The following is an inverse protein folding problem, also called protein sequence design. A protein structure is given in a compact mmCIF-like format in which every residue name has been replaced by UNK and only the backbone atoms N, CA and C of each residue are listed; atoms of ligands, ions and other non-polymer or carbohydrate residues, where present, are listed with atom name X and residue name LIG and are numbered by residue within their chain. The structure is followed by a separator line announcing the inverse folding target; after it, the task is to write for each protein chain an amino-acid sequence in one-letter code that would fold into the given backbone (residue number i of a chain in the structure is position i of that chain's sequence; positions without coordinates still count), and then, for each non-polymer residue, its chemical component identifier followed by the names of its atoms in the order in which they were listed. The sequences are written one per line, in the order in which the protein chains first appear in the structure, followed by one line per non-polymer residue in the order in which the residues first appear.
data_IF_750105868823
#
_entry.id   IF_750105868823
#
_cell.length_a   1.000
_cell.length_b   1.000
_cell.length_c   1.000
_cell.angle_alpha   90.00
_cell.angle_beta   90.00
_cell.angle_gamma   90.00
#
_symmetry.space_group_name_H-M   'P 1'
#
loop_
_entity.id
_entity.type
_entity.pdbx_description
1 polymer ?
#
# COMPACT_ATOMS: atom_id res chain seq x y z
N UNK A 1 -18.75 31.69 28.84
CA UNK A 1 -19.13 31.51 27.50
C UNK A 1 -18.90 32.28 26.32
N UNK A 2 -17.82 31.96 25.40
CA UNK A 2 -17.77 32.75 24.59
C UNK A 2 -18.44 31.79 23.47
N UNK A 3 -19.14 32.83 22.76
CA UNK A 3 -20.25 32.34 21.48
C UNK A 3 -19.44 32.88 20.00
N UNK A 4 -18.88 32.32 19.42
CA UNK A 4 -18.20 32.91 18.07
C UNK A 4 -19.18 32.51 16.86
N UNK A 5 -19.50 33.98 15.97
CA UNK A 5 -20.31 33.45 14.81
C UNK A 5 -18.88 33.82 13.70
N UNK A 6 -19.23 33.91 12.09
CA UNK A 6 -18.24 34.20 11.09
C UNK A 6 -17.45 35.20 11.44
N UNK A 7 -15.84 35.11 11.81
CA UNK A 7 -14.76 35.76 12.13
C UNK A 7 -14.40 36.26 10.80
N UNK A 8 -14.29 37.34 10.17
CA UNK A 8 -13.59 37.66 9.05
C UNK A 8 -12.41 38.37 8.91
N UNK A 9 -12.08 39.26 10.48
CA UNK A 9 -10.91 39.93 10.92
C UNK A 9 -10.77 39.58 12.13
N UNK A 10 -9.26 39.48 12.38
CA UNK A 10 -8.56 39.58 13.69
C UNK A 10 -7.81 40.42 14.09
N UNK A 11 -7.23 40.96 12.67
CA UNK A 11 -6.44 42.24 13.42
C UNK A 11 -6.82 43.41 12.61
N UNK A 12 -7.10 45.01 13.50
CA UNK A 12 -6.88 46.33 13.11
C UNK A 12 -5.60 46.21 12.34
N UNK A 13 -6.01 47.75 11.62
CA UNK A 13 -4.62 48.30 10.87
C UNK A 13 -3.61 49.18 12.08
N UNK A 14 -4.48 49.46 13.06
CA UNK A 14 -3.31 50.16 14.20
C UNK A 14 -2.35 48.94 15.09
N UNK A 15 -2.41 47.51 14.37
CA UNK A 15 -1.82 46.68 15.20
C UNK A 15 -1.22 45.91 13.87
N UNK A 16 -0.89 46.49 13.05
CA UNK A 16 -0.27 46.25 11.59
C UNK A 16 -0.87 45.39 10.63
N UNK A 17 -2.26 45.30 10.65
CA UNK A 17 -3.55 44.62 10.18
C UNK A 17 -3.57 45.31 8.81
N UNK A 18 -3.84 44.76 7.61
CA UNK A 18 -4.14 45.13 6.07
C UNK A 18 -5.72 45.51 6.05
N UNK A 19 -6.27 46.09 5.24
CA UNK A 19 -7.38 46.33 4.90
C UNK A 19 -8.83 45.18 4.88
N UNK A 20 -8.40 43.92 4.83
CA UNK A 20 -8.99 43.41 4.61
C UNK A 20 -9.35 42.88 6.43
N UNK A 21 -8.81 43.76 7.47
CA UNK A 21 -8.50 43.24 9.01
C UNK A 21 -7.97 42.17 8.86
N UNK A 22 -6.50 41.27 8.42
CA UNK A 22 -5.71 40.24 8.23
C UNK A 22 -4.54 40.74 8.38
N UNK A 23 -3.67 40.12 9.19
CA UNK A 23 -2.19 40.55 9.05
C UNK A 23 -1.74 41.10 10.24
N UNK A 24 -0.80 41.17 10.63
CA UNK A 24 0.01 42.01 11.83
C UNK A 24 -0.04 41.75 13.01
N UNK A 25 -0.18 41.53 14.14
CA UNK A 25 -0.48 41.21 15.48
C UNK A 25 -2.03 40.67 15.47
N UNK A 26 -1.96 38.87 15.27
CA UNK A 26 -3.02 38.48 15.44
C UNK A 26 -3.40 38.94 16.90
N UNK A 27 -5.21 38.47 16.76
CA UNK A 27 -6.21 38.37 17.91
C UNK A 27 -5.82 37.34 18.96
N UNK A 28 -5.72 37.91 20.37
CA UNK A 28 -5.75 36.98 21.35
C UNK A 28 -6.81 36.85 22.34
N UNK A 29 -7.09 35.11 22.75
CA UNK A 29 -8.55 34.66 23.33
C UNK A 29 -7.65 33.81 24.16
N UNK A 30 -8.26 34.34 25.81
CA UNK A 30 -8.11 33.52 26.66
C UNK A 30 -8.26 34.28 28.16
N UNK A 31 -7.78 33.58 28.90
CA UNK A 31 -7.99 34.27 30.54
C UNK A 31 -6.83 34.65 31.30
N UNK A 32 -6.17 35.36 32.19
CA UNK A 32 -5.01 35.90 32.78
C UNK A 32 -5.52 36.39 33.84
N UNK A 33 -5.18 35.70 34.93
CA UNK A 33 -5.31 35.91 36.74
C UNK A 33 -4.91 37.46 36.92
N UNK A 34 -3.73 37.54 36.43
CA UNK A 34 -2.62 38.22 36.42
C UNK A 34 -1.49 38.28 37.62
N UNK A 35 -2.02 36.72 37.90
CA UNK A 35 -0.08 36.30 39.10
C UNK A 35 0.54 35.87 38.73
N UNK A 36 0.63 35.67 37.44
CA UNK A 36 2.11 34.98 36.33
C UNK A 36 1.90 33.56 36.43
N UNK A 37 0.96 32.67 37.41
CA UNK A 37 0.36 31.49 37.26
C UNK A 37 -0.52 30.67 36.50
N UNK A 38 -1.77 31.50 36.62
CA UNK A 38 -3.18 30.88 36.04
C UNK A 38 -3.55 31.87 34.97
N UNK A 39 -3.14 31.37 33.62
CA UNK A 39 -3.81 31.96 32.63
C UNK A 39 -4.10 30.53 31.46
N UNK A 40 -4.91 30.97 30.57
CA UNK A 40 -5.08 29.80 29.32
C UNK A 40 -5.37 30.84 28.24
N UNK A 41 -4.52 30.15 27.25
CA UNK A 41 -5.00 30.39 25.85
C UNK A 41 -5.76 29.68 24.98
N UNK A 42 -6.50 30.10 23.77
CA UNK A 42 -7.55 29.62 23.13
C UNK A 42 -6.37 28.72 22.21
N UNK A 43 -6.73 27.75 21.49
CA UNK A 43 -5.92 27.37 20.17
C UNK A 43 -5.98 27.93 18.73
N UNK A 44 -4.71 28.78 18.65
CA UNK A 44 -4.47 29.41 17.73
C UNK A 44 -4.55 30.77 17.92
N UNK A 45 -5.15 31.20 19.18
CA UNK A 45 -4.57 32.22 20.10
C UNK A 45 -3.02 33.07 19.64
N UNK A 46 -3.36 34.93 18.96
CA UNK A 46 -2.36 35.47 18.40
C UNK A 46 -1.31 34.82 17.61
N UNK A 47 -1.99 33.65 16.76
CA UNK A 47 -1.55 33.38 15.41
C UNK A 47 -2.90 33.42 14.02
N UNK A 48 -2.34 33.36 13.13
CA UNK A 48 -3.09 33.76 11.75
C UNK A 48 -4.11 32.57 12.10
N UNK A 49 -4.28 31.28 12.57
CA UNK A 49 -5.06 30.30 12.61
C UNK A 49 -6.40 30.58 13.52
N UNK A 50 -5.69 31.88 14.34
CA UNK A 50 -7.19 32.43 14.86
C UNK A 50 -8.67 32.32 14.14
N UNK A 51 -8.30 33.04 12.89
CA UNK A 51 -9.58 33.25 12.18
C UNK A 51 -10.20 31.89 12.34
N UNK A 52 -10.24 30.61 12.37
CA UNK A 52 -10.78 29.50 12.32
C UNK A 52 -11.40 29.18 14.08
N UNK A 53 -11.42 30.24 14.62
CA UNK A 53 -12.08 30.07 16.10
C UNK A 53 -13.45 29.65 16.06
N UNK A 54 -13.68 30.23 15.31
CA UNK A 54 -15.62 29.85 14.88
C UNK A 54 -16.26 28.65 14.44
N UNK A 55 -15.14 27.78 14.04
CA UNK A 55 -14.77 26.16 13.35
C UNK A 55 -14.32 25.36 14.52
N UNK A 56 -14.00 25.83 15.74
CA UNK A 56 -13.47 25.21 16.83
C UNK A 56 -14.12 24.85 18.17
N UNK A 57 -14.25 24.02 18.74
CA UNK A 57 -15.27 24.45 19.88
C UNK A 57 -14.74 23.45 21.31
N UNK A 58 -14.72 24.12 22.36
CA UNK A 58 -14.30 22.60 23.81
C UNK A 58 -15.71 21.96 24.28
N UNK A 59 -16.65 21.98 23.21
CA UNK A 59 -17.95 21.47 24.14
C UNK A 59 -18.84 20.72 22.74
N UNK A 60 -17.79 20.39 22.00
CA UNK A 60 -18.44 19.81 20.37
C UNK A 60 -19.86 20.70 19.69
N UNK A 61 -19.60 21.41 20.23
CA UNK A 61 -20.75 22.74 19.38
C UNK A 61 -19.83 23.78 18.47
N UNK A 62 -19.39 23.92 17.55
CA UNK A 62 -19.07 24.82 16.46
C UNK A 62 -18.85 25.89 17.01
N UNK A 63 -17.41 26.67 17.22
CA UNK A 63 -17.99 28.12 17.77
C UNK A 63 -18.09 28.87 19.10
N UNK A 64 -18.80 27.70 19.76
CA UNK A 64 -19.16 28.08 21.33
C UNK A 64 -18.03 27.03 22.20
N UNK A 65 -17.38 28.28 23.13
CA UNK A 65 -16.47 27.91 24.33
C UNK A 65 -16.81 27.66 25.46
N UNK A 66 -16.93 27.21 26.46
CA UNK A 66 -17.50 27.02 27.68
C UNK A 66 -16.32 27.00 28.92
N UNK A 67 -15.73 27.57 29.73
CA UNK A 67 -15.13 27.05 30.70
C UNK A 67 -15.42 27.47 32.64
N UNK A 68 -15.10 26.37 33.19
CA UNK A 68 -15.66 27.11 34.96
C UNK A 68 -14.50 27.61 34.96
N UNK A 69 -14.49 28.88 35.97
CA UNK A 69 -13.49 29.60 36.13
C UNK A 69 -13.35 30.40 37.37
N UNK A 70 -14.16 29.46 38.38
CA UNK A 70 -14.46 29.67 39.54
C UNK A 70 -13.29 29.30 40.80
N UNK A 71 -12.28 28.15 39.79
CA UNK A 71 -11.41 27.38 40.24
C UNK A 71 -10.19 28.52 40.37
N UNK A 72 -9.09 27.40 40.49
CA UNK A 72 -7.47 27.65 40.37
C UNK A 72 -7.20 27.76 39.42
N UNK A 73 -7.49 26.23 38.94
CA UNK A 73 -7.46 25.72 36.99
C UNK A 73 -8.47 26.05 36.15
N UNK A 74 -8.23 26.12 34.76
CA UNK A 74 -8.94 25.45 33.91
C UNK A 74 -9.17 24.01 33.88
N UNK A 75 -10.79 23.47 34.19
CA UNK A 75 -10.79 22.49 33.91
C UNK A 75 -11.24 21.91 32.52
N UNK A 76 -10.65 20.79 32.16
CA UNK A 76 -10.26 20.21 30.70
C UNK A 76 -11.83 18.98 31.20
N UNK A 77 -12.47 19.10 30.19
CA UNK A 77 -13.53 17.82 29.99
C UNK A 77 -13.80 17.47 28.85
N UNK A 78 -13.28 17.99 27.48
CA UNK A 78 -13.30 17.55 26.49
C UNK A 78 -12.10 16.52 26.12
N UNK A 79 -12.66 15.08 25.41
CA UNK A 79 -11.57 14.41 24.47
C UNK A 79 -11.10 14.47 23.82
N UNK A 80 -9.55 14.35 23.71
CA UNK A 80 -8.83 14.45 22.50
C UNK A 80 -9.46 13.97 21.13
N UNK A 81 -9.07 14.34 20.08
CA UNK A 81 -9.39 13.66 18.85
C UNK A 81 -8.41 13.40 18.10
N UNK A 82 -8.58 12.34 16.88
CA UNK A 82 -7.75 11.60 16.17
C UNK A 82 -7.81 12.95 15.25
N UNK A 83 -6.51 13.35 14.28
CA UNK A 83 -6.44 14.25 13.26
C UNK A 83 -5.96 13.09 12.17
N UNK A 84 -5.42 12.12 12.58
CA UNK A 84 -5.08 11.30 11.45
C UNK A 84 -5.23 9.86 11.76
N UNK A 85 -6.09 9.15 10.99
CA UNK A 85 -6.57 7.57 11.73
C UNK A 85 -6.40 6.95 10.34
N UNK A 86 -5.35 6.52 9.42
CA UNK A 86 -5.48 6.12 8.28
C UNK A 86 -4.42 4.94 7.98
N UNK A 87 -4.39 3.69 7.36
CA UNK A 87 -3.84 2.78 6.97
C UNK A 87 -2.60 2.99 6.55
N UNK A 88 -0.95 2.95 7.03
CA UNK A 88 -0.44 2.68 5.94
C UNK A 88 -0.32 1.99 4.96
N UNK A 89 0.73 2.37 3.43
CA UNK A 89 1.10 1.54 2.50
C UNK A 89 1.13 0.37 2.82
N UNK A 90 0.86 -0.68 2.06
CA UNK A 90 0.97 -2.23 2.03
C UNK A 90 2.44 -2.27 1.82
N UNK A 91 2.96 -2.98 2.46
CA UNK A 91 4.40 -3.49 2.75
C UNK A 91 4.11 -4.68 2.37
N UNK A 92 5.43 -5.06 0.91
CA UNK A 92 5.30 -7.00 0.93
C UNK A 92 6.40 -7.65 1.38
N UNK A 93 6.12 -8.77 1.31
CA UNK A 93 7.19 -9.87 1.85
C UNK A 93 7.86 -10.09 0.48
N UNK A 94 9.39 -10.35 0.41
CA UNK A 94 9.78 -11.65 -0.52
C UNK A 94 9.42 -12.98 -0.52
N UNK A 95 9.87 -13.63 -1.02
CA UNK A 95 9.32 -14.77 -1.13
C UNK A 95 10.11 -15.86 -0.30
N UNK A 96 9.23 -16.63 0.72
CA UNK A 96 9.92 -17.38 1.74
C UNK A 96 9.97 -16.69 3.53
N UNK A 97 9.20 -15.45 3.33
CA UNK A 97 9.11 -14.97 4.72
C UNK A 97 7.45 -14.51 4.90
N UNK A 98 7.00 -15.33 5.88
CA UNK A 98 5.69 -14.73 6.34
C UNK A 98 5.40 -13.53 7.27
N UNK A 99 6.00 -12.70 7.03
CA UNK A 99 6.16 -11.20 8.07
C UNK A 99 7.17 -10.21 7.60
N UNK A 100 6.39 -9.32 7.46
CA UNK A 100 7.68 -7.83 7.25
C UNK A 100 7.49 -6.76 8.68
N UNK A 101 8.61 -6.26 8.46
CA UNK A 101 8.85 -5.10 9.47
C UNK A 101 7.85 -3.98 8.86
N UNK A 102 7.21 -3.32 9.35
CA UNK A 102 6.26 -2.03 9.25
C UNK A 102 6.60 -0.77 9.48
N UNK A 103 6.84 0.17 9.28
CA UNK A 103 7.66 1.34 9.70
C UNK A 103 5.66 2.02 9.05
N UNK A 104 5.04 3.16 9.91
CA UNK A 104 4.17 4.26 9.90
C UNK A 104 4.77 5.56 10.90
N UNK A 105 3.71 6.46 10.31
CA UNK A 105 4.22 7.94 11.01
C UNK A 105 3.31 8.44 11.39
N UNK A 106 3.62 10.08 11.97
CA UNK A 106 2.23 10.51 12.53
C UNK A 106 1.60 10.96 11.16
N UNK A 107 1.47 10.73 10.02
CA UNK A 107 0.41 11.29 9.08
C UNK A 107 -0.36 10.04 8.73
N UNK A 108 -0.25 8.89 9.64
CA UNK A 108 -0.96 7.55 9.77
C UNK A 108 -1.96 7.84 11.15
N UNK A 109 -1.07 7.77 12.33
CA UNK A 109 -2.24 8.18 13.35
C UNK A 109 -1.22 9.17 14.32
N UNK A 110 -2.15 10.28 15.19
CA UNK A 110 -1.98 11.38 15.13
C UNK A 110 -3.18 11.69 16.47
N UNK A 111 -3.20 12.40 17.52
CA UNK A 111 -4.38 12.85 17.93
C UNK A 111 -3.35 14.11 18.69
N UNK A 112 -4.60 15.04 18.81
CA UNK A 112 -5.23 16.50 19.42
C UNK A 112 -5.82 16.68 20.38
N UNK A 113 -5.52 17.42 21.34
CA UNK A 113 -7.02 18.06 22.73
C UNK A 113 -6.75 19.32 22.18
N UNK A 114 -7.92 20.10 22.19
CA UNK A 114 -8.12 21.71 22.34
C UNK A 114 -7.67 22.63 23.55
N UNK A 115 -7.40 21.98 24.82
CA UNK A 115 -6.33 22.20 25.79
C UNK A 115 -5.27 22.04 26.04
N UNK A 116 -4.90 21.04 25.71
CA UNK A 116 -3.64 20.37 26.37
C UNK A 116 -2.49 20.45 24.55
N UNK A 117 -2.73 20.53 23.40
CA UNK A 117 -2.70 20.46 22.32
C UNK A 117 -2.49 19.16 22.13
N UNK A 118 -0.88 18.30 21.10
CA UNK A 118 -0.63 17.73 20.35
C UNK A 118 -0.57 15.92 22.16
N UNK A 119 -1.13 15.14 21.68
CA UNK A 119 -1.52 13.80 22.66
C UNK A 119 -1.16 12.61 21.96
N UNK A 120 -0.36 11.84 22.68
CA UNK A 120 0.51 10.33 22.39
C UNK A 120 -0.94 9.51 22.25
N UNK A 121 -0.81 8.80 21.37
CA UNK A 121 -1.46 7.65 20.83
C UNK A 121 -0.86 6.34 21.36
N UNK A 122 -1.58 5.84 21.93
CA UNK A 122 -1.18 4.10 22.48
C UNK A 122 -1.78 3.12 21.69
N UNK A 123 -1.14 2.50 20.50
CA UNK A 123 -1.85 1.39 19.99
C UNK A 123 -1.39 -0.29 20.16
N UNK A 124 -2.48 -0.82 20.24
CA UNK A 124 -2.67 -2.26 20.34
C UNK A 124 -3.33 -3.20 19.09
N UNK A 125 -2.51 -4.35 18.58
CA UNK A 125 -3.40 -5.46 17.95
C UNK A 125 -4.62 -5.63 18.35
N UNK A 126 -5.59 -5.62 17.88
CA UNK A 126 -6.89 -6.35 18.12
C UNK A 126 -7.37 -8.02 17.34
N UNK A 127 -7.50 -9.31 17.95
CA UNK A 127 -7.68 -10.03 17.41
C UNK A 127 -8.91 -10.19 18.24
N UNK A 128 -10.54 -10.20 17.56
CA UNK A 128 -11.42 -10.33 17.64
C UNK A 128 -12.23 -10.83 19.25
N UNK A 129 -11.54 -10.83 20.47
CA UNK A 129 -11.50 -11.38 21.09
C UNK A 129 -11.16 -10.67 22.81
N UNK A 130 -11.04 -9.48 22.37
CA UNK A 130 -10.81 -8.36 23.45
C UNK A 130 -9.22 -8.18 24.08
N UNK A 131 -8.55 -8.95 23.54
CA UNK A 131 -7.23 -9.60 23.83
C UNK A 131 -6.37 -7.65 23.27
N UNK A 132 -5.97 -6.80 24.17
CA UNK A 132 -5.70 -5.67 23.54
C UNK A 132 -3.76 -6.08 23.70
N UNK A 133 -2.77 -6.34 22.51
CA UNK A 133 -1.06 -6.26 22.63
C UNK A 133 -0.47 -5.08 22.38
N UNK A 134 0.20 -4.65 23.02
CA UNK A 134 0.52 -3.40 22.64
C UNK A 134 1.51 -3.21 21.43
N UNK A 135 1.27 -2.49 20.55
CA UNK A 135 2.32 -2.39 19.04
C UNK A 135 2.78 -1.12 19.30
N UNK A 136 3.89 -1.17 18.81
CA UNK A 136 4.73 0.32 18.22
C UNK A 136 4.99 0.61 16.70
N UNK A 137 5.07 1.52 16.14
CA UNK A 137 5.53 1.90 14.82
C UNK A 137 7.11 0.79 14.41
N UNK A 138 7.48 0.43 13.62
CA UNK A 138 8.67 -0.32 13.24
C UNK A 138 8.65 -2.04 14.31
N UNK A 139 7.58 -2.45 14.20
CA UNK A 139 7.47 -3.48 14.74
C UNK A 139 7.24 -4.97 13.40
N UNK A 140 7.30 -5.99 13.65
CA UNK A 140 6.95 -6.99 12.79
C UNK A 140 5.61 -7.45 12.71
N UNK A 141 4.69 -7.75 11.35
CA UNK A 141 3.56 -8.17 11.64
C UNK A 141 3.85 -9.15 10.41
N UNK A 142 2.83 -10.06 10.43
CA UNK A 142 2.23 -11.20 10.20
C UNK A 142 1.87 -10.82 8.39
N UNK A 143 2.19 -11.84 7.62
CA UNK A 143 1.23 -12.33 6.22
C UNK A 143 -0.76 -11.68 6.16
N UNK A 144 -1.33 -10.91 5.57
CA UNK A 144 -2.22 -10.70 5.80
C UNK A 144 -2.57 -9.04 6.55
N UNK A 145 -3.75 -8.71 6.58
CA UNK A 145 -4.44 -8.13 7.12
C UNK A 145 -4.19 -8.10 8.85
N UNK A 146 -3.91 -7.11 9.42
CA UNK A 146 -3.54 -6.87 11.37
C UNK A 146 -4.39 -5.60 11.15
N UNK A 147 -5.19 -5.82 12.36
CA UNK A 147 -5.54 -4.68 12.64
C UNK A 147 -5.20 -3.94 14.04
N UNK A 148 -5.08 -2.35 13.78
CA UNK A 148 -4.36 -1.73 15.37
C UNK A 148 -5.48 -0.73 15.47
N UNK A 149 -5.31 -0.94 16.58
CA UNK A 149 -6.60 0.04 17.40
C UNK A 149 -5.60 1.00 18.63
N UNK A 150 -6.12 2.38 18.43
CA UNK A 150 -4.84 3.34 19.02
C UNK A 150 -6.40 4.04 19.93
N UNK A 151 -5.85 4.26 21.07
CA UNK A 151 -6.53 5.23 21.83
C UNK A 151 -5.70 6.26 22.10
N UNK A 152 -6.16 7.59 22.63
CA UNK A 152 -5.64 8.41 23.41
C UNK A 152 -6.23 9.12 24.33
N UNK A 153 -5.44 9.41 25.51
CA UNK A 153 -5.48 10.20 26.83
C UNK A 153 -5.08 11.47 27.31
N UNK A 154 -5.88 12.17 27.04
CA UNK A 154 -5.05 13.58 27.46
C UNK A 154 -4.87 13.78 29.11
N UNK A 155 -4.20 15.08 29.67
CA UNK A 155 -3.68 15.13 30.52
C UNK A 155 -4.43 15.06 31.77
N UNK A 156 -5.88 15.24 31.67
CA UNK A 156 -6.75 15.53 32.85
C UNK A 156 -7.60 13.74 32.85
N UNK A 157 -7.41 13.50 31.63
CA UNK A 157 -8.36 11.37 31.69
C UNK A 157 -8.92 11.79 30.61
N UNK A 158 -9.69 12.53 29.90
CA UNK A 158 -10.61 12.32 29.07
C UNK A 158 -10.26 11.37 27.77
N UNK A 159 -10.95 10.37 27.40
CA UNK A 159 -10.48 9.60 26.35
C UNK A 159 -10.85 9.79 25.09
N UNK A 160 -10.32 9.73 24.29
CA UNK A 160 -10.50 9.49 22.78
C UNK A 160 -11.48 8.69 22.40
N UNK A 161 -12.47 9.13 21.08
CA UNK A 161 -13.19 7.76 20.56
C UNK A 161 -11.68 6.77 20.01
N UNK A 162 -12.37 5.77 19.71
CA UNK A 162 -10.91 4.87 19.54
C UNK A 162 -10.86 5.07 18.16
N UNK A 163 -9.39 4.85 17.66
CA UNK A 163 -9.06 5.08 15.85
C UNK A 163 -8.69 3.35 15.46
N UNK A 164 -9.02 2.55 14.13
CA UNK A 164 -8.50 1.59 13.70
C UNK A 164 -8.07 1.73 12.59
N UNK A 165 -6.89 1.12 12.32
CA UNK A 165 -6.31 1.14 10.84
C UNK A 165 -6.03 -0.15 10.40
N UNK A 166 -5.24 -0.59 9.34
CA UNK A 166 -5.01 -1.88 8.89
C UNK A 166 -3.81 -2.08 8.39
N UNK A 167 -2.86 -2.89 9.27
CA UNK A 167 -1.53 -3.05 8.37
C UNK A 167 -1.69 -4.12 7.70
N UNK A 168 -1.42 -3.84 6.45
CA UNK A 168 -1.54 -4.70 5.40
C UNK A 168 0.05 -5.53 5.20
N UNK A 169 0.34 -6.90 5.34
CA UNK A 169 1.36 -7.32 4.70
C UNK A 169 1.36 -7.92 3.67
N UNK A 170 1.64 -8.02 2.48
CA UNK A 170 1.28 -8.75 1.35
C UNK A 170 2.29 -9.43 0.84
N UNK A 171 2.26 -10.73 0.33
CA UNK A 171 3.02 -11.44 -0.69
C UNK A 171 3.07 -10.53 -2.25
N UNK A 172 4.24 -10.47 -2.57
CA UNK A 172 4.71 -10.00 -4.07
C UNK A 172 4.14 -10.66 -5.09
N UNK A 173 3.49 -11.80 -4.48
CA UNK A 173 2.44 -12.80 -5.55
C UNK A 173 0.87 -11.99 -6.15
N UNK A 174 0.56 -11.95 -7.37
CA UNK A 174 -0.57 -11.27 -7.75
C UNK A 174 -1.37 -12.52 -7.26
N UNK A 175 -2.98 -12.05 -6.65
CA UNK A 175 -3.42 -14.07 -6.93
C UNK A 175 -3.51 -14.50 -7.90
N UNK A 176 -3.22 -15.69 -8.18
CA UNK A 176 -3.27 -16.76 -9.27
C UNK A 176 -4.13 -17.71 -9.43
N UNK A 177 -4.89 -17.99 -8.06
CA UNK A 177 -6.00 -19.17 -8.25
C UNK A 177 -7.28 -18.38 -7.98
N UNK A 178 -8.83 -18.86 -9.28
CA UNK A 178 -9.33 -18.46 -8.89
C UNK A 178 -10.43 -19.45 -10.43
N UNK A 179 -11.32 -18.99 -10.34
CA UNK A 179 -12.25 -19.98 -11.43
C UNK A 179 -12.05 -19.84 -12.71
N UNK A 180 -10.82 -18.93 -13.27
CA UNK A 180 -10.57 -18.91 -14.75
C UNK A 180 -9.56 -19.36 -14.77
N UNK A 181 -8.65 -20.27 -13.84
CA UNK A 181 -7.05 -20.63 -13.95
C UNK A 181 -7.42 -22.01 -14.92
N UNK A 182 -5.96 -21.55 -15.31
CA UNK A 182 -5.31 -22.50 -16.76
C UNK A 182 -4.51 -23.43 -16.03
N UNK A 183 -4.08 -24.48 -16.02
CA UNK A 183 -3.10 -25.47 -15.34
C UNK A 183 -2.32 -25.62 -16.87
N UNK A 184 -0.83 -25.78 -16.99
CA UNK A 184 -0.58 -26.85 -18.22
C UNK A 184 -0.38 -28.31 -17.57
N UNK A 185 -0.19 -28.87 -18.68
CA UNK A 185 0.15 -30.35 -18.38
C UNK A 185 1.24 -30.57 -17.45
N UNK A 186 1.45 -31.99 -17.15
CA UNK A 186 1.80 -32.34 -15.76
C UNK A 186 3.51 -33.33 -16.59
N UNK A 187 4.01 -32.25 -17.40
CA UNK A 187 5.76 -33.42 -17.77
C UNK A 187 6.18 -32.42 -18.28
N UNK A 188 7.69 -32.56 -18.35
CA UNK A 188 8.71 -32.23 -19.00
C UNK A 188 8.76 -31.27 -19.89
N UNK A 189 8.76 -30.44 -20.18
CA UNK A 189 8.82 -29.49 -21.48
C UNK A 189 7.85 -28.83 -22.14
N UNK A 190 6.41 -29.10 -21.30
CA UNK A 190 5.27 -28.77 -21.66
C UNK A 190 5.29 -27.34 -21.99
N UNK A 191 4.16 -26.89 -23.38
CA UNK A 191 3.63 -25.35 -23.26
C UNK A 191 1.75 -25.51 -23.34
N UNK A 192 1.84 -24.53 -23.16
CA UNK A 192 0.12 -24.45 -23.35
C UNK A 192 -0.69 -24.57 -24.84
N UNK A 193 -1.58 -25.17 -24.72
CA UNK A 193 -1.94 -24.11 -26.20
C UNK A 193 -2.23 -22.81 -26.83
N UNK A 194 -2.79 -22.53 -27.97
CA UNK A 194 -2.78 -21.48 -28.11
C UNK A 194 -4.23 -20.83 -27.21
N UNK A 195 -3.47 -19.69 -26.65
CA UNK A 195 -4.06 -18.73 -25.78
C UNK A 195 -4.34 -16.88 -26.25
N UNK A 196 -5.72 -16.76 -26.77
CA UNK A 196 -6.02 -15.57 -26.85
C UNK A 196 -6.03 -14.64 -26.07
N UNK A 197 -5.56 -13.63 -26.57
CA UNK A 197 -5.69 -12.09 -24.72
C UNK A 197 -6.93 -11.42 -25.02
N UNK A 198 -7.69 -11.26 -24.14
CA UNK A 198 -9.10 -10.45 -24.34
C UNK A 198 -8.51 -9.11 -24.63
N UNK A 199 -7.30 -8.53 -24.61
CA UNK A 199 -7.04 -7.07 -25.34
C UNK A 199 -5.78 -6.85 -26.12
N UNK A 200 -5.89 -6.23 -27.05
CA UNK A 200 -4.62 -5.90 -27.78
C UNK A 200 -3.15 -5.85 -27.24
N UNK A 201 -2.22 -6.81 -27.08
CA UNK A 201 -1.19 -6.74 -26.11
C UNK A 201 -0.18 -6.53 -26.96
N UNK A 202 0.38 -5.43 -26.91
CA UNK A 202 1.58 -4.77 -27.55
C UNK A 202 2.90 -5.00 -27.07
N UNK A 203 3.98 -5.59 -27.73
CA UNK A 203 5.34 -6.60 -27.32
C UNK A 203 6.18 -5.80 -28.69
N UNK A 204 7.11 -5.30 -28.26
CA UNK A 204 8.29 -4.31 -28.95
C UNK A 204 7.74 -3.85 -30.41
N UNK A 205 6.21 -3.08 -29.82
CA UNK A 205 5.06 -2.68 -31.15
C UNK A 205 4.93 -2.86 -32.30
N UNK A 206 4.67 -4.01 -31.43
CA UNK A 206 3.74 -5.72 -32.61
C UNK A 206 2.71 -6.22 -31.86
N UNK A 207 1.57 -5.74 -32.33
CA UNK A 207 0.13 -6.46 -31.72
C UNK A 207 0.56 -8.03 -31.80
N UNK A 208 0.21 -8.33 -30.63
CA UNK A 208 -0.03 -10.22 -30.45
C UNK A 208 -1.64 -10.16 -30.12
N UNK A 209 -2.40 -11.30 -30.88
CA UNK A 209 -3.39 -11.28 -30.39
C UNK A 209 -3.53 -12.91 -29.74
N UNK A 210 -2.41 -13.44 -29.39
CA UNK A 210 -2.65 -14.97 -28.72
C UNK A 210 -0.96 -14.82 -27.98
N UNK A 211 -0.83 -16.09 -27.08
CA UNK A 211 0.49 -16.06 -26.21
C UNK A 211 0.25 -18.11 -25.66
N UNK A 212 1.64 -17.91 -25.37
CA UNK A 212 1.89 -19.31 -25.17
C UNK A 212 2.31 -19.55 -23.71
N UNK A 213 2.16 -20.40 -23.22
CA UNK A 213 3.12 -20.23 -21.46
C UNK A 213 3.79 -21.35 -21.70
N UNK A 214 5.04 -21.44 -21.37
CA UNK A 214 5.89 -22.79 -21.49
C UNK A 214 6.23 -23.32 -19.65
N UNK A 215 6.80 -24.29 -19.47
CA UNK A 215 6.66 -24.52 -18.23
C UNK A 215 8.33 -24.26 -18.05
N UNK A 216 8.95 -23.96 -18.74
CA UNK A 216 10.47 -23.64 -18.75
C UNK A 216 10.55 -21.97 -18.52
N UNK A 217 9.70 -21.30 -17.92
CA UNK A 217 9.93 -20.19 -17.25
C UNK A 217 9.03 -18.54 -18.66
N UNK A 218 9.04 -19.68 -19.52
CA UNK A 218 9.22 -18.18 -21.19
C UNK A 218 7.25 -18.06 -21.23
N UNK A 219 6.75 -17.07 -21.44
CA UNK A 219 5.60 -16.68 -22.17
C UNK A 219 6.52 -16.38 -23.82
N UNK A 220 5.78 -17.18 -24.93
CA UNK A 220 6.05 -16.81 -26.26
C UNK A 220 4.67 -16.09 -26.79
N UNK A 221 4.99 -15.30 -28.22
CA UNK A 221 3.87 -14.88 -28.78
C UNK A 221 4.23 -14.75 -30.21
N UNK A 222 2.67 -15.26 -31.11
CA UNK A 222 2.55 -15.82 -32.33
C UNK A 222 2.72 -16.83 -32.76
N UNK A 223 3.78 -18.27 -31.75
CA UNK A 223 3.75 -19.23 -32.01
C UNK A 223 4.48 -19.95 -30.51
N UNK A 224 4.36 -21.34 -30.66
CA UNK A 224 5.14 -22.00 -29.47
C UNK A 224 6.51 -21.88 -28.95
N UNK A 225 7.20 -21.75 -27.91
CA UNK A 225 8.16 -22.40 -28.29
C UNK A 225 8.76 -23.90 -27.45
N UNK A 226 8.79 -25.00 -27.89
CA UNK A 226 8.74 -26.51 -28.60
C UNK A 226 9.53 -26.97 -27.49
N UNK A 227 10.33 -26.27 -26.87
CA UNK A 227 11.37 -27.05 -26.23
C UNK A 227 12.66 -25.96 -25.45
N UNK A 228 13.00 -26.78 -24.41
CA UNK A 228 13.66 -25.63 -23.53
C UNK A 228 15.35 -25.56 -24.57
N UNK A 229 15.28 -24.03 -24.39
CA UNK A 229 16.52 -23.19 -25.05
C UNK A 229 17.58 -22.65 -23.90
N UNK A 230 19.11 -23.13 -23.98
CA UNK A 230 20.21 -22.68 -22.78
C UNK A 230 20.80 -21.39 -23.40
N UNK A 231 20.62 -21.13 -24.54
CA UNK A 231 21.53 -20.09 -25.53
C UNK A 231 20.97 -18.33 -24.87
N UNK A 232 21.48 -17.41 -24.47
CA UNK A 232 21.11 -16.35 -23.73
C UNK A 232 20.52 -15.37 -25.18
N UNK A 233 19.70 -14.37 -24.34
CA UNK A 233 19.57 -13.59 -25.51
C UNK A 233 19.89 -12.51 -26.16
N UNK A 234 19.66 -12.10 -27.62
CA UNK A 234 18.89 -12.16 -28.40
C UNK A 234 18.59 -13.50 -28.95
N UNK A 235 17.53 -14.42 -28.61
CA UNK A 235 17.16 -16.19 -29.39
C UNK A 235 16.88 -15.46 -30.75
N UNK A 236 17.24 -15.65 -31.98
CA UNK A 236 16.56 -15.79 -33.49
C UNK A 236 14.93 -17.04 -33.23
N UNK A 237 14.20 -16.99 -32.32
CA UNK A 237 12.88 -17.81 -32.14
C UNK A 237 11.78 -16.66 -32.35
N UNK A 238 10.94 -17.31 -32.33
CA UNK A 238 9.60 -16.68 -31.86
C UNK A 238 9.49 -15.52 -30.53
N UNK A 239 9.21 -14.12 -30.95
CA UNK A 239 9.22 -13.23 -29.62
C UNK A 239 8.58 -13.87 -28.35
N UNK A 240 9.35 -13.65 -27.26
CA UNK A 240 8.96 -14.25 -25.93
C UNK A 240 9.69 -13.14 -24.77
N UNK A 241 8.82 -13.82 -23.67
CA UNK A 241 8.88 -13.27 -22.85
C UNK A 241 9.94 -14.28 -21.42
N UNK A 242 11.04 -14.62 -21.13
CA UNK A 242 12.00 -15.22 -20.16
C UNK A 242 11.87 -14.63 -18.77
N UNK A 243 11.36 -14.86 -18.00
CA UNK A 243 10.61 -14.58 -17.19
C UNK A 243 11.85 -15.03 -15.67
N UNK A 244 11.65 -16.67 -16.10
CA UNK A 244 13.13 -16.94 -15.49
C UNK A 244 13.60 -18.67 -16.11
N UNK A 245 13.88 -18.24 -17.42
CA UNK A 245 14.05 -19.45 -18.46
C UNK A 245 15.36 -20.54 -17.96
N UNK A 246 14.52 -21.45 -17.47
CA UNK A 246 15.22 -22.77 -17.03
C UNK A 246 14.52 -24.06 -17.42
N UNK A 247 15.78 -24.87 -17.30
CA UNK A 247 14.68 -26.49 -17.31
C UNK A 247 14.14 -26.84 -16.32
N UNK A 248 12.48 -26.58 -16.68
CA UNK A 248 11.51 -26.71 -15.29
C UNK A 248 11.17 -28.04 -15.53
N UNK A 249 10.89 -28.81 -14.05
CA UNK A 249 10.18 -30.69 -14.24
C UNK A 249 8.95 -30.15 -13.63
N UNK A 250 8.06 -30.10 -14.03
CA UNK A 250 6.66 -30.23 -13.01
C UNK A 250 5.87 -31.81 -13.26
N UNK A 251 6.62 -33.12 -13.38
CA UNK A 251 5.81 -34.19 -13.40
C UNK A 251 5.66 -34.52 -12.37
N UNK A 252 5.79 -34.33 -11.25
CA UNK A 252 5.75 -34.97 -9.66
C UNK A 252 4.71 -33.57 -9.18
N UNK A 253 6.09 -32.47 -9.14
CA UNK A 253 5.74 -31.33 -8.26
C UNK A 253 5.41 -30.28 -8.81
N UNK A 254 4.95 -28.84 -8.36
CA UNK A 254 5.22 -27.81 -8.50
C UNK A 254 3.70 -27.32 -9.70
N UNK A 255 3.18 -26.15 -10.14
CA UNK A 255 2.34 -25.78 -11.29
C UNK A 255 3.00 -24.62 -12.04
N UNK A 256 2.50 -24.64 -13.31
CA UNK A 256 2.38 -23.88 -13.85
C UNK A 256 1.34 -23.67 -14.15
N UNK A 257 0.88 -22.13 -14.34
CA UNK A 257 -0.73 -21.65 -14.66
C UNK A 257 -0.91 -20.34 -15.02
N UNK A 258 -1.77 -20.19 -15.60
CA UNK A 258 -2.45 -18.87 -15.71
C UNK A 258 -3.82 -18.59 -15.72
N UNK A 259 -3.68 -17.21 -15.92
CA UNK A 259 -5.52 -16.65 -15.76
C UNK A 259 -5.43 -15.33 -16.47
N UNK A 260 -6.56 -15.17 -17.05
CA UNK A 260 -6.35 -13.41 -17.43
C UNK A 260 -7.62 -12.45 -16.69
N UNK A 261 -7.30 -11.63 -15.82
CA UNK A 261 -8.13 -11.06 -15.26
C UNK A 261 -8.59 -9.81 -15.93
N UNK A 262 -10.18 -9.44 -15.87
CA UNK A 262 -10.37 -8.07 -16.52
C UNK A 262 -10.81 -7.40 -15.20
N UNK A 263 -11.15 -5.93 -15.35
CA UNK A 263 -11.24 -4.60 -15.26
C UNK A 263 -12.80 -5.20 -14.31
N UNK A 264 -12.96 -5.21 -13.41
CA UNK A 264 -14.30 -5.04 -12.45
C UNK A 264 -14.23 -4.75 -10.89
N UNK A 265 -15.10 -4.52 -9.87
CA UNK A 265 -15.24 -4.56 -8.69
C UNK A 265 -14.66 -5.76 -8.24
N UNK A 266 -14.79 -7.25 -8.52
CA UNK A 266 -14.11 -8.44 -8.21
C UNK A 266 -12.56 -8.49 -8.10
N UNK A 267 -12.17 -7.86 -9.19
CA UNK A 267 -10.32 -7.90 -9.44
C UNK A 267 -10.08 -6.25 -9.22
N UNK A 268 -10.37 -5.43 -8.43
CA UNK A 268 -10.25 -3.73 -8.48
C UNK A 268 -8.76 -3.99 -7.71
N UNK A 269 -8.61 -4.60 -6.34
CA UNK A 269 -7.68 -4.28 -5.41
C UNK A 269 -6.22 -4.64 -6.44
N UNK A 270 -6.54 -5.80 -7.50
CA UNK A 270 -5.37 -5.99 -8.14
C UNK A 270 -5.03 -5.02 -9.51
N UNK A 271 -5.86 -4.32 -9.60
CA UNK A 271 -6.26 -3.40 -10.83
C UNK A 271 -5.66 -1.97 -10.29
N UNK A 272 -5.78 -1.67 -8.92
CA UNK A 272 -5.37 -0.71 -7.91
C UNK A 272 -3.79 -1.03 -7.99
N UNK A 273 -3.52 -2.02 -7.66
CA UNK A 273 -1.80 -2.12 -7.25
C UNK A 273 -1.43 -2.43 -8.50
N UNK A 274 -1.87 -3.11 -9.57
CA UNK A 274 -1.21 -2.92 -10.77
C UNK A 274 -0.89 -1.29 -11.61
N UNK A 275 -1.89 -0.60 -11.55
CA UNK A 275 -2.26 0.97 -12.20
C UNK A 275 -1.09 1.63 -11.53
N UNK A 276 -0.96 1.57 -9.92
CA UNK A 276 -0.47 2.56 -8.93
C UNK A 276 1.13 2.12 -9.19
N UNK A 277 1.60 1.51 -9.40
CA UNK A 277 2.47 0.48 -9.61
C UNK A 277 3.67 1.35 -10.95
N UNK A 278 2.49 1.29 -11.93
CA UNK A 278 2.95 2.14 -13.43
C UNK A 278 2.95 3.29 -13.31
N UNK A 279 1.84 3.80 -12.55
CA UNK A 279 2.07 5.09 -12.49
C UNK A 279 3.08 5.84 -11.93
N UNK A 280 3.27 4.85 -10.76
CA UNK A 280 4.71 5.70 -10.03
C UNK A 280 6.13 5.49 -10.69
N UNK A 281 6.34 3.99 -11.69
CA UNK A 281 7.91 4.11 -12.23
C UNK A 281 7.42 4.95 -13.62
N UNK A 282 6.15 5.05 -14.00
CA UNK A 282 6.34 5.89 -15.25
C UNK A 282 5.16 7.31 -15.22
N UNK A 283 6.13 8.28 -14.34
CA UNK A 283 5.08 8.86 -14.18
C UNK A 283 4.75 10.11 -15.58
N UNK A 284 5.01 9.64 -17.08
CA UNK A 284 4.46 10.43 -17.68
C UNK A 284 3.31 9.22 -17.92
N UNK A 285 2.68 8.45 -17.50
CA UNK A 285 1.60 7.36 -17.51
C UNK A 285 0.99 7.64 -16.14
N UNK A 286 0.60 8.88 -16.20
CA UNK A 286 -0.68 9.37 -14.38
C UNK A 286 -1.69 8.85 -14.71
N UNK A 287 -2.30 9.12 -15.87
CA UNK A 287 -3.65 8.77 -16.33
C UNK A 287 -3.64 6.72 -16.47
N UNK A 288 -2.46 6.13 -16.82
CA UNK A 288 -2.95 5.05 -17.13
C UNK A 288 -3.83 3.88 -16.23
N UNK A 289 -4.51 3.12 -16.83
CA UNK A 289 -5.92 2.42 -16.33
C UNK A 289 -5.79 1.03 -16.86
N UNK A 290 -5.44 -0.26 -16.43
CA UNK A 290 -5.45 -1.68 -16.69
C UNK A 290 -6.76 -1.74 -17.44
N UNK A 291 -6.62 -2.34 -18.42
CA UNK A 291 -8.24 -3.42 -18.50
C UNK A 291 -8.09 -4.38 -18.42
N UNK A 292 -7.03 -5.13 -18.94
CA UNK A 292 -6.30 -6.64 -18.64
C UNK A 292 -5.56 -6.76 -17.86
N UNK A 293 -5.03 -7.51 -16.80
CA UNK A 293 -4.26 -8.54 -16.13
C UNK A 293 -4.01 -10.02 -17.01
N UNK A 294 -2.66 -10.09 -17.41
CA UNK A 294 -2.56 -11.66 -17.60
C UNK A 294 -1.95 -12.41 -16.59
N UNK A 295 -2.12 -12.85 -15.42
CA UNK A 295 -0.64 -13.69 -14.41
C UNK A 295 -0.40 -14.70 -14.60
N UNK A 296 0.61 -15.29 -15.06
CA UNK A 296 1.61 -16.17 -15.28
C UNK A 296 2.43 -16.73 -13.92
N UNK A 297 2.12 -17.85 -13.53
CA UNK A 297 2.63 -18.56 -11.83
C UNK A 297 3.12 -19.40 -12.36
N UNK A 298 4.64 -19.82 -12.19
CA UNK A 298 5.72 -21.65 -12.14
C UNK A 298 5.34 -20.90 -10.31
N UNK A 299 4.31 -22.08 -9.47
CA UNK A 299 4.66 -22.05 -8.73
C UNK A 299 5.04 -23.53 -7.87
N UNK A 300 6.20 -23.13 -6.92
CA UNK A 300 6.84 -24.33 -6.57
C UNK A 300 7.18 -25.51 -7.60
N UNK A 301 7.94 -25.02 -8.42
CA UNK A 301 8.57 -25.64 -9.33
C UNK A 301 10.33 -26.27 -9.14
N UNK A 302 10.08 -27.36 -9.49
CA UNK A 302 11.82 -27.91 -9.09
C UNK A 302 12.54 -27.97 -10.68
N UNK A 303 13.98 -28.32 -10.30
CA UNK A 303 14.73 -28.68 -11.40
C UNK A 303 14.65 -30.27 -11.55
N UNK A 304 14.82 -30.78 -12.36
CA UNK A 304 14.93 -32.58 -12.90
C UNK A 304 15.24 -33.01 -11.95
N UNK A 305 16.79 -33.04 -11.43
CA UNK A 305 17.92 -33.68 -10.79
C UNK A 305 17.70 -33.39 -8.76
N UNK A 306 16.53 -32.87 -8.75
CA UNK A 306 16.43 -32.26 -6.83
C UNK A 306 14.65 -32.57 -6.54
N UNK A 307 14.40 -33.02 -5.83
CA UNK A 307 12.79 -33.26 -5.47
C UNK A 307 12.77 -31.98 -4.18
N UNK A 308 13.93 -31.46 -3.32
CA UNK A 308 13.46 -30.66 -2.50
C UNK A 308 13.52 -29.19 -2.69
N UNK A 309 14.71 -28.50 -3.37
CA UNK A 309 14.59 -27.72 -3.91
C UNK A 309 12.92 -26.91 -4.88
N UNK A 310 12.75 -25.84 -4.72
CA UNK A 310 11.55 -24.94 -5.09
C UNK A 310 11.77 -23.84 -5.56
N UNK A 311 11.14 -23.17 -7.09
CA UNK A 311 11.45 -22.01 -7.33
C UNK A 311 9.50 -21.93 -7.13
N UNK A 312 9.34 -20.04 -6.88
CA UNK A 312 8.00 -19.80 -6.89
C UNK A 312 8.52 -18.08 -7.79
N UNK A 313 8.10 -17.98 -9.06
CA UNK A 313 7.70 -16.91 -9.80
C UNK A 313 6.40 -16.46 -10.68
N UNK A 314 6.77 -15.40 -10.88
CA UNK A 314 5.18 -15.10 -11.80
C UNK A 314 5.82 -13.84 -12.63
N UNK A 315 4.94 -13.76 -13.49
CA UNK A 315 4.64 -12.52 -14.33
C UNK A 315 3.38 -12.35 -14.31
N UNK A 316 3.37 -11.03 -14.58
CA UNK A 316 1.64 -10.02 -14.91
C UNK A 316 2.25 -9.23 -15.91
N UNK A 317 1.63 -9.29 -16.99
CA UNK A 317 1.60 -8.52 -17.84
C UNK A 317 -0.22 -8.05 -17.99
N UNK A 318 0.16 -6.51 -17.97
CA UNK A 318 -0.69 -5.50 -18.03
C UNK A 318 -1.10 -4.77 -19.26
N UNK A 319 -2.19 -4.80 -19.84
CA UNK A 319 -2.44 -3.75 -20.46
C UNK A 319 -3.76 -3.43 -20.47
N UNK A 320 -4.12 -2.12 -21.22
CA UNK A 320 -5.37 -1.13 -21.19
C UNK A 320 -5.71 -1.16 -22.80
N UNK A 321 -4.84 -1.70 -23.49
CA UNK A 321 -5.39 -2.04 -25.07
C UNK A 321 -4.43 -1.43 -25.96
N UNK A 322 -3.70 -0.53 -25.63
CA UNK A 322 -2.74 0.39 -25.81
C UNK A 322 -1.63 0.35 -26.25
N UNK A 323 -1.05 0.55 -24.43
CA UNK A 323 -0.09 0.18 -23.76
C UNK A 323 -0.42 -1.27 -23.07
N UNK A 324 0.92 -1.37 -22.91
CA UNK A 324 1.45 -2.55 -22.22
C UNK A 324 2.97 -2.98 -21.64
N UNK A 325 2.71 -3.67 -20.45
CA UNK A 325 3.70 -3.62 -19.60
C UNK A 325 3.97 -4.81 -18.99
N UNK A 326 4.77 -5.51 -18.07
CA UNK A 326 5.18 -6.49 -17.75
C UNK A 326 5.82 -6.14 -16.61
N UNK A 327 5.59 -6.95 -15.86
CA UNK A 327 6.32 -7.02 -14.32
C UNK A 327 6.51 -8.76 -13.96
N UNK A 328 7.65 -8.33 -13.38
CA UNK A 328 8.38 -9.78 -12.61
C UNK A 328 8.05 -9.89 -11.10
N UNK A 329 7.46 -10.87 -10.74
CA UNK A 329 7.33 -11.15 -9.30
C UNK A 329 8.11 -12.33 -8.75
N UNK A 330 9.35 -12.05 -8.30
CA UNK A 330 10.30 -12.91 -7.59
C UNK A 330 9.74 -14.02 -6.09
N UNK A 331 9.20 -14.88 -5.94
CA UNK A 331 8.78 -15.56 -4.90
C UNK A 331 9.98 -15.79 -4.10
N UNK A 332 9.99 -17.01 -4.12
CA UNK A 332 10.69 -18.31 -3.12
C UNK A 332 11.94 -18.73 -4.54
N UNK A 333 13.32 -18.37 -4.74
CA UNK A 333 14.50 -18.92 -5.68
C UNK A 333 15.00 -19.51 -5.16
N UNK A 334 15.28 -21.23 -4.90
CA UNK A 334 15.69 -21.62 -3.76
C UNK A 334 17.22 -22.52 -4.97
N UNK A 335 16.85 -22.34 -6.21
CA UNK A 335 17.97 -23.11 -7.44
C UNK A 335 17.81 -22.11 -8.60
N UNK A 336 19.31 -22.38 -9.55
CA UNK A 336 19.23 -21.02 -10.63
C UNK A 336 20.07 -21.97 -11.94
N UNK A 337 20.26 -23.23 -11.87
CA UNK A 337 21.19 -24.17 -12.52
C UNK A 337 19.71 -25.48 -12.97
N UNK A 338 20.01 -25.59 -14.10
CA UNK A 338 19.57 -26.79 -14.90
C UNK A 338 20.80 -27.95 -14.68
N UNK A 339 21.32 -28.93 -14.14
CA UNK A 339 22.72 -29.86 -14.64
C UNK A 339 22.05 -30.53 -15.71
N UNK A 340 22.19 -30.00 -17.11
CA UNK A 340 22.68 -30.59 -18.29
C UNK A 340 24.17 -31.42 -18.34
N UNK A 341 24.68 -32.20 -19.17
CA UNK A 341 26.05 -32.73 -18.98
C UNK A 341 26.79 -31.63 -20.53
N UNK A 342 28.03 -31.28 -19.53
CA UNK A 342 28.82 -30.46 -20.11
C UNK A 342 28.51 -28.96 -20.90
N UNK A 343 29.42 -28.21 -20.59
CA UNK A 343 29.63 -26.65 -20.73
C UNK A 343 28.85 -25.51 -20.15
N UNK A 344 28.90 -25.43 -19.35
CA UNK A 344 28.21 -24.45 -18.70
C UNK A 344 28.05 -23.20 -19.20
N UNK A 345 26.61 -22.18 -18.90
CA UNK A 345 26.67 -21.05 -19.23
C UNK A 345 26.12 -20.48 -17.84
N UNK A 346 26.21 -19.59 -16.96
CA UNK A 346 25.73 -19.19 -16.05
C UNK A 346 24.09 -17.98 -16.04
N UNK A 347 23.02 -18.37 -15.63
CA UNK A 347 22.37 -17.49 -15.41
C UNK A 347 22.65 -16.21 -14.44
N UNK A 348 22.84 -15.31 -15.18
CA UNK A 348 23.65 -13.70 -14.86
C UNK A 348 21.73 -13.38 -14.27
N UNK A 349 21.93 -12.64 -13.30
CA UNK A 349 20.48 -11.80 -12.57
C UNK A 349 21.52 -10.50 -12.24
N UNK A 350 20.65 -9.32 -13.59
CA UNK A 350 20.86 -8.45 -13.21
C UNK A 350 19.85 -7.67 -12.41
#
# INVERSE_FOLDING_TARGET
MFNYANVTWTTGTSSDGNESGLGGIPAQVGFDASDGVNYYEVPGSQSDDIVNIDLRSNINTTGRWLFRIDLDEIQDNESPIFQSCKSPDAVYVTGGTNESRVVWDTDVVSAVDVVDGPVAASCSLVDGDSMKVPVTSNETFPLGVTTVECEAVDAAGNNATPCQFHVIVSGILFPFLGPDVRYLPKEDEETSGEVFFAFPFFFFGRNYSSFYVNTNGVISFGDELSSFQSDPLPLMLTPLIAVFMTDVDTTDFGLVLHRQLLRSSQNEMQFCEADETIREVFPEQSSFSASMLLVVTWYRVRPWYSDSLRNTFQAVLVTNGALSFAMFNYGQIQWTRSSRRSSGVSAQVL
#
